data_IF_354265457743
#
_entry.id   IF_354265457743
#
_cell.length_a   1.000
_cell.length_b   1.000
_cell.length_c   1.000
_cell.angle_alpha   90.00
_cell.angle_beta   90.00
_cell.angle_gamma   90.00
#
_symmetry.space_group_name_H-M   'P 1'
#
loop_
_entity.id
_entity.type
_entity.pdbx_description
1 polymer ?
#
# COMPACT_ATOMS: atom_id res chain seq x y z
N UNK A 1 -22.22 16.50 -7.67
CA UNK A 1 -20.86 16.45 -7.71
C UNK A 1 -19.90 15.82 -6.82
N UNK A 2 -19.06 15.16 -7.26
CA UNK A 2 -17.48 14.59 -6.56
C UNK A 2 -16.26 15.90 -6.35
N UNK A 3 -16.83 16.71 -6.13
CA UNK A 3 -15.76 18.01 -6.10
C UNK A 3 -14.60 17.98 -5.07
N UNK A 4 -14.42 17.02 -4.27
CA UNK A 4 -13.41 16.49 -3.31
C UNK A 4 -12.60 15.39 -3.80
N UNK A 5 -12.79 14.87 -5.06
CA UNK A 5 -11.86 13.86 -5.63
C UNK A 5 -10.24 13.84 -5.85
N UNK A 6 -10.01 15.50 -5.78
CA UNK A 6 -8.26 16.08 -5.49
C UNK A 6 -7.69 15.72 -4.20
N UNK A 7 -8.90 16.18 -3.38
CA UNK A 7 -8.20 16.15 -2.23
C UNK A 7 -8.11 14.56 -1.55
N UNK A 8 -9.14 13.79 -1.90
CA UNK A 8 -9.31 12.01 -1.86
C UNK A 8 -7.53 11.76 -2.44
N UNK A 9 -7.47 11.89 -3.54
CA UNK A 9 -6.25 11.42 -4.00
C UNK A 9 -5.09 12.17 -3.17
N UNK A 10 -4.65 13.15 -2.95
CA UNK A 10 -4.31 13.51 -2.69
C UNK A 10 -3.57 13.27 -1.26
N UNK A 11 -4.60 12.98 -0.45
CA UNK A 11 -4.62 12.17 0.75
C UNK A 11 -4.38 10.87 0.92
N UNK A 12 -4.00 10.39 -0.11
CA UNK A 12 -3.60 9.24 -0.86
C UNK A 12 -2.17 8.84 -0.90
N UNK A 13 -1.86 10.48 -0.85
CA UNK A 13 -0.23 10.81 -1.23
C UNK A 13 -0.22 10.62 -3.05
N UNK A 14 -1.22 11.00 -3.63
CA UNK A 14 -1.18 10.69 -5.42
C UNK A 14 -1.02 12.13 -5.66
N UNK A 15 0.50 12.01 -6.68
CA UNK A 15 0.53 13.80 -7.30
C UNK A 15 -0.78 13.85 -8.28
N UNK A 16 -1.35 14.88 -8.10
CA UNK A 16 -2.86 15.52 -8.87
C UNK A 16 -2.91 16.86 -9.42
N UNK A 17 -3.34 16.78 -10.91
CA UNK A 17 -3.33 17.43 -11.48
C UNK A 17 -4.90 17.92 -11.64
N UNK A 18 -5.59 19.19 -11.11
CA UNK A 18 -6.93 19.55 -11.58
C UNK A 18 -6.81 20.16 -12.70
N UNK A 19 -7.45 19.29 -13.69
CA UNK A 19 -7.83 20.19 -14.97
C UNK A 19 -9.27 21.23 -14.53
N UNK A 20 -8.54 22.21 -15.57
CA UNK A 20 -9.14 23.66 -15.36
C UNK A 20 -10.83 23.31 -15.95
N UNK A 21 -11.31 23.60 -14.90
CA UNK A 21 -13.11 23.71 -15.02
C UNK A 21 -13.67 22.48 -14.44
N UNK A 22 -12.76 21.03 -13.79
CA UNK A 22 -13.69 19.68 -13.39
C UNK A 22 -14.53 19.85 -12.53
N UNK A 23 -14.54 20.65 -11.44
CA UNK A 23 -15.50 20.68 -10.90
C UNK A 23 -16.66 20.99 -10.82
N UNK A 24 -17.07 21.40 -12.37
CA UNK A 24 -18.11 21.64 -12.85
C UNK A 24 -18.62 20.51 -13.88
N UNK A 25 -17.30 20.44 -14.42
CA UNK A 25 -17.95 19.31 -15.79
C UNK A 25 -18.59 18.36 -15.46
N UNK A 26 -19.14 17.70 -16.39
CA UNK A 26 -20.06 16.41 -16.59
C UNK A 26 -21.17 16.49 -16.95
N UNK A 27 -21.71 15.55 -17.56
CA UNK A 27 -23.36 15.62 -17.87
C UNK A 27 -24.31 15.41 -16.95
N UNK A 28 -24.32 15.79 -15.75
CA UNK A 28 -24.72 16.16 -14.91
C UNK A 28 -24.11 15.50 -13.16
N UNK A 29 -25.24 14.92 -12.44
CA UNK A 29 -24.72 14.62 -11.29
C UNK A 29 -24.43 13.31 -10.87
N UNK A 30 -23.91 12.36 -10.51
CA UNK A 30 -23.27 11.19 -10.09
C UNK A 30 -24.64 10.97 -9.09
N UNK A 31 -25.43 9.84 -9.25
CA UNK A 31 -26.32 9.33 -8.87
C UNK A 31 -25.94 8.55 -7.64
N UNK A 32 -24.72 7.63 -7.11
CA UNK A 32 -24.36 7.56 -6.50
C UNK A 32 -22.52 7.18 -6.78
N UNK A 33 -21.36 6.39 -5.58
CA UNK A 33 -20.11 5.86 -6.49
C UNK A 33 -20.33 4.23 -5.79
N UNK A 34 -20.86 3.36 -6.37
CA UNK A 34 -20.88 1.77 -6.18
C UNK A 34 -19.51 1.21 -6.80
N UNK A 35 -19.15 1.24 -7.71
CA UNK A 35 -17.97 1.03 -8.88
C UNK A 35 -16.47 1.86 -9.09
N UNK A 36 -15.89 1.78 -9.55
CA UNK A 36 -14.70 2.27 -10.27
C UNK A 36 -14.49 1.00 -11.43
N UNK A 37 -14.91 1.81 -12.95
CA UNK A 37 -14.28 1.28 -13.92
C UNK A 37 -12.86 1.67 -14.34
N UNK A 38 -12.02 0.93 -14.74
CA UNK A 38 -10.55 1.19 -15.14
C UNK A 38 -10.55 0.66 -17.05
N UNK A 39 -9.68 1.86 -17.33
CA UNK A 39 -9.62 1.66 -18.69
C UNK A 39 -8.03 1.97 -19.32
N UNK A 40 -8.04 1.63 -20.37
CA UNK A 40 -6.40 2.35 -20.78
C UNK A 40 -7.19 3.03 -22.10
N UNK A 41 -6.17 4.52 -22.56
CA UNK A 41 -6.42 5.07 -23.76
C UNK A 41 -6.25 4.40 -24.79
N UNK A 42 -5.44 3.89 -24.98
CA UNK A 42 -5.37 3.46 -26.93
C UNK A 42 -4.41 4.31 -27.35
N UNK A 43 -3.77 4.87 -26.51
CA UNK A 43 -3.06 6.89 -26.69
C UNK A 43 -1.62 6.39 -27.55
N UNK A 44 -1.53 7.71 -28.08
CA UNK A 44 0.52 8.06 -28.52
C UNK A 44 0.95 7.46 -27.32
N UNK A 45 2.03 6.74 -27.74
CA UNK A 45 3.41 6.17 -27.66
C UNK A 45 4.07 7.11 -26.84
N UNK A 46 3.90 8.71 -27.05
CA UNK A 46 4.42 9.12 -26.34
C UNK A 46 4.07 10.37 -25.28
N UNK A 47 4.44 10.72 -24.66
CA UNK A 47 3.82 12.18 -23.67
C UNK A 47 3.31 11.76 -22.37
N UNK A 48 3.09 12.76 -21.53
CA UNK A 48 2.83 11.80 -20.08
C UNK A 48 1.05 11.41 -20.00
N UNK A 49 0.44 11.98 -20.63
CA UNK A 49 -1.10 12.24 -21.04
C UNK A 49 -1.51 12.99 -22.19
N UNK A 50 -1.14 12.72 -23.34
CA UNK A 50 -1.34 13.10 -24.65
C UNK A 50 -3.01 12.80 -25.15
N UNK A 51 -3.72 11.73 -24.56
CA UNK A 51 -4.96 11.44 -24.57
C UNK A 51 -5.72 12.78 -23.88
N UNK A 52 -5.33 13.32 -22.71
CA UNK A 52 -5.97 14.77 -21.90
C UNK A 52 -7.28 15.18 -22.70
N UNK A 53 -6.88 15.60 -23.61
CA UNK A 53 -7.93 16.71 -24.64
C UNK A 53 -9.22 15.59 -24.77
N UNK A 54 -9.03 14.29 -25.93
CA UNK A 54 -10.05 13.58 -25.80
C UNK A 54 -10.67 12.87 -24.93
N UNK A 55 -10.09 12.82 -23.89
CA UNK A 55 -10.69 12.30 -22.24
C UNK A 55 -11.56 13.80 -21.85
N UNK A 56 -10.90 14.80 -21.49
CA UNK A 56 -11.78 16.02 -21.45
C UNK A 56 -13.08 16.67 -22.21
N UNK A 57 -12.77 16.61 -23.63
CA UNK A 57 -13.98 17.18 -24.54
C UNK A 57 -14.42 16.06 -25.37
N UNK A 58 -14.01 14.87 -24.96
CA UNK A 58 -14.12 13.55 -25.96
C UNK A 58 -14.01 13.42 -27.33
N UNK A 59 -15.02 13.07 -28.00
CA UNK A 59 -14.54 12.61 -29.59
C UNK A 59 -15.83 12.97 -30.49
N UNK A 60 -15.50 12.83 -32.07
CA UNK A 60 -16.65 13.30 -32.92
C UNK A 60 -17.95 12.93 -32.80
N UNK A 61 -17.68 11.18 -32.12
CA UNK A 61 -19.04 10.51 -31.85
C UNK A 61 -19.19 10.65 -30.61
N UNK A 62 -18.90 11.20 -29.31
CA UNK A 62 -19.18 10.84 -28.16
C UNK A 62 -18.23 12.10 -27.67
N UNK A 63 -19.37 13.05 -26.89
CA UNK A 63 -19.09 13.88 -26.28
C UNK A 63 -18.17 13.64 -24.81
N UNK A 64 -17.16 14.43 -24.31
CA UNK A 64 -16.79 14.40 -22.84
C UNK A 64 -17.39 15.41 -21.91
N UNK A 65 -16.92 14.60 -20.76
CA UNK A 65 -16.13 14.38 -20.19
C UNK A 65 -16.45 12.60 -20.57
N UNK A 66 -15.04 12.08 -20.44
CA UNK A 66 -15.16 10.86 -21.34
C UNK A 66 -14.61 9.38 -19.80
N UNK A 67 -14.48 10.06 -18.80
CA UNK A 67 -13.94 9.72 -17.54
C UNK A 67 -13.66 11.12 -16.36
N UNK A 68 -13.90 10.58 -14.94
CA UNK A 68 -13.68 11.48 -14.48
C UNK A 68 -12.14 11.85 -13.71
N UNK A 69 -11.19 10.04 -13.63
CA UNK A 69 -9.87 10.55 -13.60
C UNK A 69 -9.27 10.01 -14.68
N UNK A 70 -7.83 10.81 -14.87
CA UNK A 70 -6.85 9.97 -15.84
C UNK A 70 -5.70 9.84 -15.52
N UNK A 71 -4.76 9.01 -15.61
CA UNK A 71 -3.57 8.67 -14.92
C UNK A 71 -2.37 8.52 -16.31
N UNK A 72 -1.97 9.68 -16.37
CA UNK A 72 -0.60 9.46 -16.76
C UNK A 72 0.45 8.66 -16.28
N UNK A 73 1.44 8.52 -17.50
CA UNK A 73 3.05 7.90 -17.72
C UNK A 73 3.86 8.29 -16.30
N UNK A 74 3.71 9.17 -16.05
CA UNK A 74 4.53 9.13 -14.57
C UNK A 74 3.82 9.24 -13.02
N UNK A 75 2.62 8.83 -13.38
CA UNK A 75 2.20 8.27 -11.98
C UNK A 75 1.13 9.45 -11.63
N UNK A 76 1.14 10.73 -12.21
CA UNK A 76 0.04 11.93 -12.40
C UNK A 76 -1.57 11.55 -12.23
N UNK A 77 -2.43 12.03 -11.79
CA UNK A 77 -3.26 11.55 -11.38
C UNK A 77 -3.99 13.18 -12.14
N UNK A 78 -4.79 13.20 -13.37
CA UNK A 78 -5.76 14.20 -13.64
C UNK A 78 -6.87 13.87 -13.14
N UNK A 79 -7.32 15.22 -12.39
CA UNK A 79 -8.86 15.14 -12.56
C UNK A 79 -9.79 16.03 -13.27
N UNK A 80 -10.71 15.21 -13.87
CA UNK A 80 -10.92 15.70 -15.16
C UNK A 80 -12.10 16.66 -15.28
N UNK A 81 -13.15 15.59 -14.17
CA UNK A 81 -14.74 15.61 -13.90
C UNK A 81 -14.99 15.59 -12.71
N UNK A 82 -16.29 16.50 -12.31
CA UNK A 82 -16.68 15.87 -11.02
C UNK A 82 -18.21 15.48 -11.10
N UNK A 83 -18.83 15.44 -12.48
CA UNK A 83 -20.14 15.05 -12.68
C UNK A 83 -19.79 13.34 -13.34
N UNK A 84 -20.75 13.65 -14.11
CA UNK A 84 -20.98 11.94 -14.66
C UNK A 84 -20.18 12.48 -16.40
N UNK A 85 -19.67 10.99 -16.30
CA UNK A 85 -18.35 11.18 -17.56
C UNK A 85 -19.20 9.64 -18.19
N UNK A 86 -19.12 9.42 -19.47
CA UNK A 86 -19.12 8.85 -20.65
C UNK A 86 -18.20 7.70 -20.86
N UNK A 87 -17.78 6.93 -19.77
CA UNK A 87 -16.78 5.87 -19.70
C UNK A 87 -17.44 4.10 -19.64
N UNK A 88 -18.35 3.91 -19.69
CA UNK A 88 -19.24 2.79 -19.12
C UNK A 88 -19.74 1.80 -20.10
N UNK A 89 -20.21 2.44 -21.09
CA UNK A 89 -21.09 2.10 -22.08
C UNK A 89 -21.89 1.18 -21.79
N UNK A 90 -22.18 0.37 -22.60
CA UNK A 90 -23.61 -1.05 -21.66
C UNK A 90 -22.76 -2.02 -21.09
N UNK A 91 -22.97 -1.71 -20.16
CA UNK A 91 -23.08 -2.44 -18.92
C UNK A 91 -23.89 -3.60 -18.81
N UNK A 92 -23.35 -5.08 -17.72
CA UNK A 92 -23.36 -5.71 -16.93
C UNK A 92 -24.99 -5.44 -16.46
N UNK A 93 -24.57 -4.46 -15.49
CA UNK A 93 -25.55 -3.97 -14.68
C UNK A 93 -25.83 -2.40 -14.21
N UNK A 94 -26.47 -1.52 -15.15
CA UNK A 94 -26.21 -0.71 -14.78
C UNK A 94 -26.29 0.39 -13.38
N UNK A 95 -27.36 -0.33 -12.94
CA UNK A 95 -27.66 0.12 -11.62
C UNK A 95 -26.15 -0.06 -10.56
N UNK A 96 -25.04 -0.30 -10.99
CA UNK A 96 -23.87 -0.66 -10.01
C UNK A 96 -22.69 0.17 -11.24
N UNK A 97 -22.68 -0.11 -12.39
CA UNK A 97 -21.58 -0.28 -13.46
C UNK A 97 -21.74 1.20 -14.33
N UNK A 98 -22.91 1.85 -14.69
CA UNK A 98 -23.48 2.90 -15.19
C UNK A 98 -22.59 3.88 -14.55
N UNK A 99 -22.50 4.48 -16.30
CA UNK A 99 -22.36 6.17 -15.73
C UNK A 99 -22.20 6.84 -14.82
N UNK A 100 -23.71 6.90 -14.08
CA UNK A 100 -24.17 7.77 -13.24
C UNK A 100 -24.13 7.14 -11.51
N UNK A 101 -23.03 6.27 -11.53
CA UNK A 101 -23.03 4.93 -10.56
C UNK A 101 -21.41 4.46 -10.59
N UNK A 102 -20.61 4.65 -11.41
CA UNK A 102 -19.02 4.81 -11.44
C UNK A 102 -18.35 5.88 -11.56
N UNK A 103 -17.32 5.79 -10.99
CA UNK A 103 -16.04 6.28 -11.22
C UNK A 103 -15.55 5.52 -12.84
N UNK A 104 -14.43 6.61 -13.59
CA UNK A 104 -14.55 5.73 -15.06
C UNK A 104 -12.58 6.50 -14.48
N UNK A 105 -12.09 5.87 -15.15
CA UNK A 105 -10.31 5.93 -15.04
C UNK A 105 -10.00 5.28 -16.20
N UNK A 106 -9.00 6.42 -17.02
CA UNK A 106 -8.59 6.47 -18.21
C UNK A 106 -6.90 6.24 -17.69
N UNK A 107 -6.03 4.81 -17.55
CA UNK A 107 -5.01 5.11 -17.52
C UNK A 107 -3.97 5.04 -18.98
N UNK A 108 -3.38 6.01 -19.09
CA UNK A 108 -2.56 6.49 -20.35
C UNK A 108 -1.42 4.95 -20.88
N UNK A 109 -2.19 4.54 -22.38
CA UNK A 109 -1.27 3.14 -22.87
C UNK A 109 -1.53 3.08 -24.07
N UNK A 110 -0.62 2.49 -24.48
CA UNK A 110 -0.92 2.56 -25.89
C UNK A 110 -2.12 0.93 -26.65
N UNK A 111 -2.37 0.39 -25.73
CA UNK A 111 -3.44 -0.51 -26.03
C UNK A 111 -2.65 -2.02 -26.91
N UNK A 112 -1.17 -2.25 -27.03
CA UNK A 112 -1.04 -2.55 -28.04
C UNK A 112 0.97 -2.87 -26.95
N UNK A 113 1.19 -4.62 -26.56
CA UNK A 113 -0.01 -5.39 -27.40
C UNK A 113 -0.59 -5.42 -25.90
N UNK A 114 -1.51 -5.92 -26.70
CA UNK A 114 -3.47 -6.45 -25.82
C UNK A 114 -2.63 -7.64 -24.79
N UNK A 115 -2.20 -7.75 -23.84
CA UNK A 115 -1.58 -8.64 -22.89
C UNK A 115 -2.43 -9.21 -21.67
N UNK A 116 -2.72 -10.13 -21.76
CA UNK A 116 -3.45 -10.41 -20.00
C UNK A 116 -1.85 -11.13 -19.13
N UNK A 117 -0.89 -10.07 -19.51
CA UNK A 117 0.58 -10.22 -18.35
C UNK A 117 1.10 -9.28 -17.88
N UNK A 118 -0.45 -8.75 -16.51
CA UNK A 118 0.49 -7.64 -15.77
C UNK A 118 0.70 -6.40 -16.60
N UNK A 119 1.69 -5.42 -15.88
CA UNK A 119 2.00 -4.23 -16.17
C UNK A 119 3.50 -3.96 -16.73
N UNK A 120 3.89 -5.25 -17.42
CA UNK A 120 5.08 -5.22 -18.36
C UNK A 120 5.17 -4.02 -19.58
N UNK A 121 4.16 -3.60 -19.87
CA UNK A 121 4.08 -2.66 -20.50
C UNK A 121 4.09 -1.26 -20.12
N UNK A 122 3.46 -1.25 -18.95
CA UNK A 122 3.53 0.13 -18.59
C UNK A 122 4.68 0.74 -17.73
N UNK A 123 4.93 2.22 -17.60
CA UNK A 123 5.85 2.53 -16.64
C UNK A 123 5.92 2.02 -15.36
N UNK A 124 6.37 1.40 -14.35
CA UNK A 124 5.98 1.24 -13.14
C UNK A 124 5.86 2.24 -12.30
N UNK A 125 6.39 3.68 -12.27
CA UNK A 125 6.00 5.03 -11.29
C UNK A 125 4.22 5.09 -11.96
N UNK A 126 3.81 4.77 -12.79
CA UNK A 126 2.21 4.86 -13.20
C UNK A 126 1.61 3.60 -12.74
N UNK A 127 1.79 2.18 -12.60
CA UNK A 127 1.57 1.05 -12.30
C UNK A 127 1.30 1.40 -11.17
N UNK A 128 2.64 1.88 -9.97
CA UNK A 128 2.65 1.59 -8.59
C UNK A 128 1.52 3.02 -8.32
N UNK A 129 1.07 4.29 -8.90
CA UNK A 129 0.70 5.53 -8.37
C UNK A 129 -1.17 4.45 -8.55
N UNK A 130 -1.57 3.72 -9.75
CA UNK A 130 -2.39 3.07 -9.68
C UNK A 130 -3.08 2.42 -8.81
N UNK A 131 -1.84 1.33 -8.44
CA UNK A 131 -1.88 1.02 -6.81
C UNK A 131 -2.30 1.19 -5.71
N UNK A 132 -2.26 2.39 -5.49
CA UNK A 132 -2.04 3.16 -4.83
C UNK A 132 -3.55 3.81 -4.37
N UNK A 133 -4.09 4.39 -5.29
CA UNK A 133 -5.87 4.68 -5.47
C UNK A 133 -6.64 3.64 -5.25
N UNK A 134 -6.27 2.19 -5.54
CA UNK A 134 -6.87 1.31 -5.09
C UNK A 134 -7.30 1.20 -3.42
N UNK A 135 -6.29 1.67 -2.73
CA UNK A 135 -6.37 1.68 -1.36
C UNK A 135 -7.13 3.02 -0.45
N UNK A 136 -6.84 3.95 -1.39
CA UNK A 136 -7.84 5.26 -1.38
C UNK A 136 -9.12 5.34 -1.32
N UNK A 137 -9.88 4.11 -2.26
CA UNK A 137 -11.27 4.12 -2.78
C UNK A 137 -11.83 3.31 -1.12
N UNK A 138 -11.27 2.98 -0.51
CA UNK A 138 -11.64 2.46 0.92
C UNK A 138 -12.15 3.58 1.66
N UNK A 139 -11.36 5.05 1.35
CA UNK A 139 -11.63 6.32 2.38
C UNK A 139 -12.84 7.23 1.18
N UNK A 140 -12.85 7.07 0.09
CA UNK A 140 -14.13 7.35 -0.68
C UNK A 140 -15.76 7.14 -0.09
N UNK A 141 -15.63 7.13 1.17
CA UNK A 141 -16.97 6.32 1.67
C UNK A 141 -17.91 7.41 1.86
N UNK A 142 -18.46 8.04 1.21
CA UNK A 142 -19.41 9.25 1.23
C UNK A 142 -20.37 9.48 2.21
N UNK A 143 -20.60 10.16 3.54
CA UNK A 143 -21.27 10.14 4.59
C UNK A 143 -22.61 9.84 4.37
N UNK A 144 -23.34 10.30 3.16
CA UNK A 144 -24.72 9.90 2.94
C UNK A 144 -24.94 8.59 2.33
N UNK A 145 -24.26 7.47 2.47
CA UNK A 145 -24.97 6.45 2.04
C UNK A 145 -24.94 5.51 3.00
N UNK A 146 -26.35 5.49 3.67
CA UNK A 146 -26.97 4.89 4.88
C UNK A 146 -27.38 3.04 4.61
N UNK A 147 -26.83 2.84 3.72
CA UNK A 147 -27.49 1.25 3.31
C UNK A 147 -26.25 0.75 2.46
N UNK A 148 -25.85 -0.50 3.11
CA UNK A 148 -24.81 -1.04 3.09
C UNK A 148 -24.86 -2.18 2.13
N UNK A 149 -24.45 -2.04 0.76
CA UNK A 149 -24.07 -3.00 0.00
C UNK A 149 -22.66 -2.26 -1.14
N UNK A 150 -21.64 -3.50 -0.84
CA UNK A 150 -20.66 -3.69 -1.79
C UNK A 150 -19.88 -2.58 -2.55
N UNK A 151 -19.20 -2.02 -2.59
CA UNK A 151 -18.29 -1.03 -4.17
C UNK A 151 -17.71 -2.58 -4.54
N UNK A 152 -18.47 -2.90 -6.12
CA UNK A 152 -18.24 -4.18 -6.85
C UNK A 152 -16.90 -3.48 -7.78
N UNK A 153 -16.08 -3.82 -8.33
CA UNK A 153 -15.24 -3.70 -9.25
C UNK A 153 -15.58 -4.52 -10.14
N UNK A 154 -16.00 -3.72 -11.77
CA UNK A 154 -16.12 -4.82 -12.97
C UNK A 154 -14.91 -4.49 -13.72
N UNK A 155 -14.06 -5.75 -14.04
CA UNK A 155 -13.05 -4.97 -14.90
C UNK A 155 -13.53 -6.04 -16.23
N UNK A 156 -13.38 -5.39 -17.18
CA UNK A 156 -13.87 -6.09 -18.33
C UNK A 156 -12.39 -6.67 -19.26
N UNK A 157 -11.44 -7.09 -18.38
CA UNK A 157 -10.20 -8.19 -18.33
C UNK A 157 -10.04 -9.26 -17.85
N UNK A 158 -9.67 -10.83 -18.15
CA UNK A 158 -10.02 -11.42 -16.97
C UNK A 158 -8.62 -11.72 -16.15
N UNK A 159 -7.72 -10.86 -16.45
CA UNK A 159 -6.47 -10.86 -15.91
C UNK A 159 -6.95 -10.27 -13.60
N UNK A 160 -7.69 -9.28 -14.29
CA UNK A 160 -7.91 -8.77 -12.94
C UNK A 160 -8.91 -9.28 -11.60
N UNK A 161 -9.36 -10.66 -12.31
CA UNK A 161 -10.22 -11.63 -11.29
C UNK A 161 -9.08 -12.43 -10.59
N UNK A 162 -7.95 -12.44 -10.84
CA UNK A 162 -7.17 -13.11 -9.78
C UNK A 162 -6.63 -12.20 -8.27
N UNK A 163 -7.17 -10.83 -8.78
CA UNK A 163 -7.01 -9.74 -7.60
C UNK A 163 -7.81 -9.45 -6.93
N UNK A 164 -9.18 -10.12 -7.74
CA UNK A 164 -10.19 -9.91 -7.39
C UNK A 164 -10.91 -11.11 -6.21
N UNK A 165 -10.47 -12.46 -6.93
CA UNK A 165 -10.90 -13.73 -6.09
C UNK A 165 -10.09 -14.14 -5.00
N UNK A 166 -9.25 -13.33 -5.06
CA UNK A 166 -8.16 -13.39 -3.81
C UNK A 166 -8.77 -12.33 -2.37
N UNK A 167 -9.80 -11.42 -2.72
CA UNK A 167 -10.47 -11.10 -1.46
C UNK A 167 -12.24 -11.66 -1.71
N UNK A 168 -12.72 -12.39 -2.54
CA UNK A 168 -13.73 -13.28 -2.49
C UNK A 168 -14.23 -13.90 -1.42
N UNK A 169 -12.56 -14.48 -1.36
CA UNK A 169 -12.14 -15.93 -0.49
C UNK A 169 -12.15 -15.40 1.26
N UNK A 170 -11.84 -14.01 1.55
CA UNK A 170 -12.34 -13.61 2.51
C UNK A 170 -13.14 -13.03 3.15
N UNK A 171 -14.68 -13.75 2.37
CA UNK A 171 -15.64 -13.23 3.09
C UNK A 171 -16.72 -14.78 3.07
N UNK A 172 -16.00 -15.78 2.87
CA UNK A 172 -16.72 -17.21 3.52
C UNK A 172 -16.43 -17.33 4.76
N UNK A 173 -15.86 -16.91 5.65
CA UNK A 173 -15.41 -17.25 7.31
C UNK A 173 -16.18 -16.48 8.55
N UNK A 174 -17.11 -15.32 7.92
CA UNK A 174 -17.79 -15.06 8.60
C UNK A 174 -18.80 -15.02 8.88
N UNK A 175 -19.72 -16.69 9.20
CA UNK A 175 -20.70 -17.38 9.46
C UNK A 175 -20.97 -17.74 10.61
N UNK A 176 -21.13 -17.29 11.98
CA UNK A 176 -21.18 -17.40 13.04
C UNK A 176 -22.00 -16.26 13.99
N UNK A 177 -23.11 -16.50 13.89
CA UNK A 177 -24.11 -15.35 14.85
C UNK A 177 -24.18 -13.85 15.25
N UNK A 178 -25.57 -13.44 14.72
CA UNK A 178 -25.94 -12.06 15.29
C UNK A 178 -26.45 -12.64 16.55
N UNK A 179 -25.94 -11.94 17.45
CA UNK A 179 -26.76 -11.58 18.47
C UNK A 179 -26.41 -10.70 20.11
N UNK A 180 -26.73 -9.99 20.30
CA UNK A 180 -26.26 -8.99 21.59
C UNK A 180 -25.58 -7.47 20.66
N UNK A 181 -26.20 -6.65 20.85
CA UNK A 181 -25.74 -5.33 20.69
C UNK A 181 -25.93 -4.77 22.06
N UNK A 182 -25.68 -4.81 23.04
CA UNK A 182 -25.96 -4.01 24.24
C UNK A 182 -24.81 -2.85 24.28
N UNK A 183 -25.73 -1.43 25.07
CA UNK A 183 -25.15 -0.30 25.20
C UNK A 183 -24.11 -0.46 26.66
N UNK A 184 -22.77 -0.10 25.89
CA UNK A 184 -22.30 0.56 26.82
C UNK A 184 -21.27 1.56 26.33
N UNK A 185 -21.82 2.89 27.14
CA UNK A 185 -21.10 3.95 27.25
C UNK A 185 -19.46 3.76 27.47
N UNK A 186 -18.38 4.32 26.94
CA UNK A 186 -17.25 4.35 27.03
C UNK A 186 -16.89 5.26 28.13
N UNK A 187 -16.67 4.69 29.45
CA UNK A 187 -16.35 5.58 30.38
C UNK A 187 -14.67 5.34 30.31
N UNK A 188 -14.26 6.28 29.88
CA UNK A 188 -12.50 6.29 29.72
C UNK A 188 -12.12 6.04 31.15
N UNK A 189 -11.70 4.92 31.41
CA UNK A 189 -10.96 4.02 32.17
C UNK A 189 -9.06 4.42 31.94
N UNK A 190 -8.44 5.24 32.46
CA UNK A 190 -7.14 5.54 32.52
C UNK A 190 -6.60 3.99 32.81
N UNK A 191 -6.16 3.61 33.02
CA UNK A 191 -4.38 2.39 33.13
C UNK A 191 -5.16 0.99 32.77
N UNK A 192 -4.94 0.86 31.75
CA UNK A 192 -4.40 -0.49 30.97
C UNK A 192 -3.52 -0.16 29.79
N UNK A 193 -2.52 -0.61 29.92
CA UNK A 193 -1.65 -0.52 28.79
C UNK A 193 -1.99 -1.52 27.55
N UNK A 194 -2.58 -1.40 27.16
CA UNK A 194 -2.80 -3.00 26.10
C UNK A 194 -1.91 -3.48 25.42
N UNK A 195 -1.70 -4.89 25.79
CA UNK A 195 -0.70 -5.00 25.79
C UNK A 195 -1.09 -5.87 23.96
N UNK A 196 0.23 -6.07 23.03
CA UNK A 196 -0.32 -5.92 21.60
C UNK A 196 0.61 -7.03 20.87
N UNK A 197 -0.59 -7.90 20.28
CA UNK A 197 0.07 -9.02 19.49
C UNK A 197 -0.21 -8.50 17.96
N UNK A 198 1.23 -8.39 16.94
CA UNK A 198 0.72 -8.08 15.71
C UNK A 198 -0.02 -8.75 14.90
N UNK A 199 -0.76 -10.01 14.84
CA UNK A 199 -1.10 -10.70 13.76
C UNK A 199 -1.61 -10.59 12.70
N UNK A 200 -1.83 -9.35 11.94
CA UNK A 200 -2.26 -8.71 10.84
C UNK A 200 -1.13 -8.48 10.09
N UNK A 201 -0.08 -8.58 10.30
CA UNK A 201 1.38 -8.90 9.46
C UNK A 201 1.08 -9.15 8.23
N UNK A 202 1.39 -10.69 8.07
CA UNK A 202 1.16 -10.99 6.52
C UNK A 202 -0.29 -10.59 6.16
N UNK A 203 -1.48 -10.19 6.56
CA UNK A 203 -2.27 -9.68 5.76
C UNK A 203 -2.31 -7.92 5.35
N UNK A 204 -1.75 -7.26 6.10
CA UNK A 204 -1.17 -5.94 5.37
C UNK A 204 -0.08 -6.57 4.39
N UNK A 205 1.07 -6.88 4.73
CA UNK A 205 1.45 -7.24 3.06
C UNK A 205 1.67 -7.49 2.37
N UNK A 206 0.36 -8.88 2.60
CA UNK A 206 -0.40 -9.76 1.03
C UNK A 206 -1.12 -8.22 0.62
N UNK A 207 -1.96 -7.85 1.27
CA UNK A 207 -2.92 -6.72 0.90
C UNK A 207 -2.01 -5.66 0.00
N UNK A 208 -0.79 -5.39 0.17
CA UNK A 208 -0.16 -4.49 -0.73
C UNK A 208 0.61 -5.51 -2.08
N UNK A 209 0.02 -6.34 -2.12
CA UNK A 209 0.61 -6.92 -3.47
C UNK A 209 1.84 -8.08 -3.20
N UNK A 210 2.44 -8.04 -1.93
CA UNK A 210 3.61 -8.76 -1.78
C UNK A 210 4.06 -9.85 -1.26
N UNK A 211 4.68 -10.88 -2.13
CA UNK A 211 5.17 -12.25 -1.46
C UNK A 211 5.35 -12.24 -0.45
N UNK A 212 4.50 -13.56 0.41
CA UNK A 212 4.52 -13.41 2.09
C UNK A 212 4.43 -14.78 2.67
N UNK A 213 5.76 -15.08 2.58
CA UNK A 213 5.86 -16.71 3.88
C UNK A 213 5.48 -16.49 4.97
N UNK A 214 4.66 -16.95 5.68
CA UNK A 214 4.50 -17.47 7.16
C UNK A 214 5.36 -18.07 7.83
N UNK A 215 6.08 -17.59 8.33
CA UNK A 215 7.47 -18.50 9.03
C UNK A 215 6.18 -19.08 10.38
N UNK A 216 6.56 -20.86 10.79
CA UNK A 216 5.48 -21.58 11.43
C UNK A 216 5.58 -20.90 13.02
N UNK A 217 4.19 -21.10 13.25
CA UNK A 217 4.44 -20.28 15.04
C UNK A 217 4.69 -18.82 15.22
N UNK A 218 4.63 -17.60 14.19
CA UNK A 218 4.71 -16.28 14.02
C UNK A 218 3.68 -16.17 15.20
N UNK A 219 2.37 -16.15 14.93
CA UNK A 219 1.36 -15.34 15.69
C UNK A 219 1.34 -15.70 17.15
N UNK A 220 2.41 -16.63 18.36
CA UNK A 220 2.64 -16.43 19.16
C UNK A 220 3.93 -16.45 19.36
N UNK A 221 4.95 -15.94 18.43
CA UNK A 221 6.47 -16.17 19.00
C UNK A 221 6.75 -14.69 18.88
N UNK A 222 7.25 -14.30 20.34
CA UNK A 222 7.70 -13.06 20.68
C UNK A 222 8.59 -13.32 21.81
N UNK A 223 9.51 -12.20 22.50
CA UNK A 223 9.70 -12.48 23.94
C UNK A 223 8.52 -11.91 24.89
N UNK A 224 7.09 -11.82 24.50
CA UNK A 224 5.76 -11.07 25.02
C UNK A 224 5.49 -10.10 24.53
N UNK A 225 4.80 -9.87 24.44
CA UNK A 225 3.76 -8.70 23.95
C UNK A 225 4.46 -7.45 23.66
N UNK A 226 3.80 -6.96 22.57
CA UNK A 226 4.46 -5.15 22.31
C UNK A 226 3.62 -4.08 23.16
N UNK A 227 4.52 -3.26 23.29
CA UNK A 227 3.44 -2.05 24.43
C UNK A 227 2.57 -0.95 23.07
N UNK A 228 3.27 -1.19 22.07
CA UNK A 228 2.39 -0.47 20.93
C UNK A 228 3.22 -0.22 19.42
N UNK A 229 2.46 0.48 18.18
CA UNK A 229 3.99 0.32 17.16
C UNK A 229 3.74 1.35 16.87
N UNK A 230 4.60 2.69 17.63
CA UNK A 230 4.78 3.55 17.19
C UNK A 230 5.96 4.27 16.45
N UNK A 231 6.82 3.08 16.14
CA UNK A 231 7.73 3.30 14.70
C UNK A 231 8.11 2.11 14.06
N UNK A 232 9.17 2.24 13.44
CA UNK A 232 9.37 0.77 12.44
C UNK A 232 10.68 1.58 11.91
N UNK A 233 11.99 0.46 12.44
CA UNK A 233 13.01 0.53 12.27
C UNK A 233 13.47 -0.76 11.15
N UNK A 234 13.84 -0.13 10.26
CA UNK A 234 14.80 -0.58 8.91
C UNK A 234 16.42 -1.38 9.06
N UNK A 235 16.46 -2.53 9.10
CA UNK A 235 18.30 -3.14 9.54
C UNK A 235 18.67 -3.79 7.98
N UNK A 236 19.54 -3.94 7.88
CA UNK A 236 20.36 -5.06 7.10
C UNK A 236 20.63 -6.52 8.24
N UNK A 237 20.80 -7.63 7.40
CA UNK A 237 21.12 -8.81 8.08
C UNK A 237 22.67 -8.81 8.57
N UNK A 238 23.34 -8.18 7.37
CA UNK A 238 25.23 -8.40 7.14
C UNK A 238 25.24 -10.40 6.88
N UNK A 239 24.71 -10.60 6.50
CA UNK A 239 24.53 -11.93 6.36
C UNK A 239 25.31 -12.26 4.20
N UNK A 240 25.37 -13.73 4.15
CA UNK A 240 26.24 -13.90 3.22
C UNK A 240 26.18 -13.27 1.87
N UNK A 241 26.68 -13.31 1.22
CA UNK A 241 26.32 -12.65 -0.26
C UNK A 241 25.44 -13.42 -1.06
N UNK A 242 25.04 -14.49 -1.05
CA UNK A 242 24.23 -15.18 -1.89
C UNK A 242 22.93 -15.56 -1.29
N UNK A 243 21.99 -16.17 -1.73
CA UNK A 243 20.82 -17.37 -1.01
C UNK A 243 19.70 -16.06 -1.22
N UNK A 244 18.19 -15.91 -1.05
CA UNK A 244 16.94 -15.33 -0.89
C UNK A 244 17.24 -14.34 0.13
N UNK A 245 17.45 -15.55 1.39
CA UNK A 245 17.05 -15.13 3.28
C UNK A 245 17.61 -16.02 4.02
N UNK A 246 19.11 -16.23 3.54
CA UNK A 246 20.07 -17.23 4.28
C UNK A 246 19.69 -16.66 5.77
N UNK A 247 19.17 -15.76 6.30
CA UNK A 247 19.33 -15.52 7.63
C UNK A 247 18.62 -15.43 8.38
N UNK A 248 16.80 -16.20 7.78
CA UNK A 248 16.11 -16.29 8.15
C UNK A 248 15.96 -17.22 9.84
N UNK A 249 16.59 -18.54 9.70
CA UNK A 249 16.93 -19.07 10.95
C UNK A 249 17.78 -18.21 11.99
N UNK A 250 18.47 -17.80 11.64
CA UNK A 250 19.03 -16.55 12.83
C UNK A 250 18.34 -16.41 13.50
N UNK A 251 17.71 -14.62 12.37
CA UNK A 251 16.28 -14.40 12.77
C UNK A 251 15.59 -14.86 13.68
N UNK A 252 15.00 -15.96 13.67
CA UNK A 252 14.04 -16.62 13.98
C UNK A 252 14.57 -16.82 15.32
N UNK A 253 15.70 -17.44 15.66
CA UNK A 253 16.41 -18.25 17.03
C UNK A 253 17.27 -17.55 17.76
N UNK A 254 18.18 -16.63 16.87
CA UNK A 254 18.82 -16.00 17.90
C UNK A 254 20.05 -17.06 17.44
N UNK A 255 21.00 -16.61 18.38
CA UNK A 255 22.05 -17.14 18.59
C UNK A 255 22.32 -17.65 20.62
N UNK A 256 23.30 -18.35 21.11
CA UNK A 256 23.87 -18.50 22.38
C UNK A 256 23.61 -17.66 23.32
N UNK A 257 24.19 -16.18 22.64
CA UNK A 257 24.18 -14.94 23.06
C UNK A 257 23.20 -13.92 23.02
N UNK A 258 22.55 -14.47 22.03
CA UNK A 258 21.03 -13.26 21.71
C UNK A 258 19.76 -14.03 21.53
N UNK A 259 18.72 -14.44 22.27
CA UNK A 259 17.70 -15.20 21.88
C UNK A 259 17.09 -14.93 20.85
N UNK A 260 16.40 -15.28 19.92
CA UNK A 260 15.30 -15.00 18.90
C UNK A 260 14.36 -15.03 19.16
N UNK A 261 12.84 -14.05 18.99
CA UNK A 261 12.94 -13.84 17.48
C UNK A 261 13.92 -12.27 17.60
N UNK A 262 15.17 -12.26 16.64
CA UNK A 262 15.21 -10.89 16.66
C UNK A 262 14.93 -9.94 15.56
N UNK A 263 13.68 -10.01 15.01
CA UNK A 263 12.67 -8.99 14.33
C UNK A 263 11.13 -9.88 14.04
N UNK A 264 10.44 -8.77 14.05
CA UNK A 264 8.85 -9.68 13.40
C UNK A 264 9.13 -9.73 11.94
N UNK A 265 9.40 -9.26 10.73
CA UNK A 265 9.78 -9.61 9.75
C UNK A 265 11.26 -9.45 8.98
N UNK A 266 11.52 -10.39 8.38
CA UNK A 266 12.59 -10.33 8.05
C UNK A 266 12.31 -10.17 5.50
N UNK A 267 13.12 -9.40 5.14
CA UNK A 267 12.93 -9.77 3.41
C UNK A 267 14.07 -9.73 2.81
N UNK A 268 13.47 -11.10 1.42
CA UNK A 268 14.69 -11.58 0.97
C UNK A 268 14.84 -10.83 0.12
N UNK A 269 16.33 -11.32 -1.04
CA UNK A 269 17.00 -10.57 -1.80
C UNK A 269 15.92 -10.86 -3.26
N UNK A 270 14.45 -11.55 -3.18
CA UNK A 270 13.61 -11.56 -3.99
C UNK A 270 12.42 -11.05 -4.01
N UNK A 271 12.72 -10.12 -3.11
CA UNK A 271 11.56 -9.03 -2.72
C UNK A 271 10.65 -9.98 -1.67
N UNK A 272 10.40 -11.22 -1.24
CA UNK A 272 10.17 -12.09 -0.38
C UNK A 272 10.21 -11.68 1.09
N UNK A 273 8.63 -11.28 1.68
CA UNK A 273 8.53 -10.98 3.28
C UNK A 273 8.29 -12.69 4.53
N UNK A 274 9.27 -12.42 5.10
CA UNK A 274 9.14 -13.82 5.92
C UNK A 274 8.27 -13.00 7.38
N UNK A 275 6.80 -13.15 7.41
CA UNK A 275 6.66 -12.59 8.77
C UNK A 275 7.25 -14.12 10.23
N UNK A 276 8.02 -13.21 10.91
CA UNK A 276 8.50 -13.93 12.16
C UNK A 276 7.93 -14.10 13.39
N UNK A 277 7.33 -12.86 13.60
CA UNK A 277 7.27 -13.13 14.95
C UNK A 277 5.87 -11.81 15.05
N UNK A 278 4.86 -12.20 15.75
CA UNK A 278 3.89 -10.69 15.86
C UNK A 278 3.95 -10.46 17.44
N UNK A 279 4.85 -10.88 18.29
CA UNK A 279 5.25 -9.92 19.80
C UNK A 279 6.33 -9.29 19.50
N UNK A 280 7.16 -9.30 20.72
CA UNK A 280 8.41 -7.92 20.67
C UNK A 280 9.34 -8.93 20.58
N UNK A 281 10.44 -8.45 19.55
CA UNK A 281 11.49 -8.81 18.68
C UNK A 281 12.77 -8.09 19.58
N UNK A 282 13.83 -8.43 19.80
CA UNK A 282 15.21 -7.95 20.40
C UNK A 282 15.87 -7.72 18.80
N UNK A 283 15.41 -6.51 18.29
CA UNK A 283 16.16 -5.73 17.15
C UNK A 283 16.94 -4.13 17.62
N UNK A 284 16.28 -3.75 18.34
CA UNK A 284 16.69 -1.97 18.35
C UNK A 284 18.14 -1.97 19.82
N UNK A 285 17.72 -3.10 20.53
CA UNK A 285 18.57 -2.81 21.67
C UNK A 285 18.68 -1.74 22.15
N UNK A 286 19.94 -0.97 23.04
CA UNK A 286 19.74 0.72 23.67
C UNK A 286 19.39 1.92 22.57
N UNK A 287 18.19 2.25 22.77
CA UNK A 287 18.44 3.38 21.92
C UNK A 287 18.38 5.09 22.37
N UNK A 288 18.37 5.82 21.44
CA UNK A 288 18.38 7.17 21.44
C UNK A 288 16.81 7.80 22.35
N UNK A 289 16.03 7.06 22.31
CA UNK A 289 14.38 7.66 22.57
C UNK A 289 13.62 6.09 22.86
N UNK A 290 13.85 5.73 24.29
CA UNK A 290 12.86 4.34 24.28
C UNK A 290 11.22 4.80 24.24
N UNK A 291 11.12 5.82 24.19
CA UNK A 291 9.29 5.85 24.07
C UNK A 291 8.72 5.89 22.81
N UNK A 292 9.58 6.08 21.95
CA UNK A 292 9.41 5.64 20.28
C UNK A 292 9.80 4.39 19.92
N UNK A 293 11.63 4.06 20.41
CA UNK A 293 12.07 3.77 19.48
C UNK A 293 12.75 1.80 20.25
N UNK A 294 12.26 2.12 21.17
CA UNK A 294 12.41 0.33 21.99
C UNK A 294 11.71 -0.59 21.06
N UNK A 295 12.59 -2.03 21.23
CA UNK A 295 11.77 -3.32 21.16
C UNK A 295 9.98 -3.33 21.44
N UNK A 296 10.10 -3.06 22.03
CA UNK A 296 8.14 -2.78 22.81
C UNK A 296 7.32 -1.74 21.70
N UNK A 297 7.96 -1.05 21.20
CA UNK A 297 7.39 0.24 20.77
C UNK A 297 7.63 -0.27 18.95
N UNK A 298 8.55 -0.79 18.82
CA UNK A 298 9.03 -0.23 16.92
C UNK A 298 8.88 -2.01 16.30
N UNK A 299 8.18 -2.25 15.47
CA UNK A 299 8.32 -3.20 14.27
C UNK A 299 9.96 -3.08 13.66
N UNK A 300 10.67 -3.83 13.78
CA UNK A 300 11.86 -4.52 13.48
C UNK A 300 11.85 -5.29 12.09
N UNK A 301 12.64 -4.92 10.89
CA UNK A 301 12.87 -5.48 9.83
C UNK A 301 14.25 -5.61 9.13
N UNK A 302 14.11 -6.85 8.88
CA UNK A 302 15.23 -7.86 8.96
C UNK A 302 15.84 -7.72 7.22
N UNK A 303 16.39 -6.74 6.38
CA UNK A 303 16.18 -7.04 5.33
C UNK A 303 17.58 -8.09 4.89
N UNK A 304 17.52 -8.74 3.71
CA UNK A 304 18.91 -9.93 4.02
C UNK A 304 19.75 -8.81 2.92
N UNK A 305 21.17 -8.73 3.34
CA UNK A 305 21.99 -7.76 2.79
C UNK A 305 24.01 -8.28 3.58
N UNK A 306 24.20 -7.56 2.28
CA UNK A 306 25.87 -7.88 3.03
C UNK A 306 26.58 -6.54 4.03
N UNK A 307 25.50 -5.79 3.82
CA UNK A 307 25.58 -4.64 5.02
C UNK A 307 26.78 -4.15 4.38
N UNK A 308 28.21 -4.43 3.67
CA UNK A 308 29.17 -3.69 2.75
C UNK A 308 29.07 -3.19 1.82
N UNK A 309 29.89 -1.83 1.38
CA UNK A 309 30.11 -1.49 1.72
C UNK A 309 29.00 -0.85 2.87
N UNK A 310 29.64 0.06 3.74
CA UNK A 310 28.97 0.85 4.83
C UNK A 310 28.38 2.10 3.87
N UNK A 311 27.28 2.29 3.85
CA UNK A 311 26.66 3.59 3.28
C UNK A 311 25.54 3.96 3.56
N UNK A 312 25.19 5.40 3.33
CA UNK A 312 23.92 6.34 3.76
C UNK A 312 23.70 7.28 1.91
N UNK A 313 24.02 6.51 1.04
CA UNK A 313 23.94 7.37 -0.59
C UNK A 313 23.20 6.12 -1.06
N UNK A 314 22.48 7.00 -1.84
CA UNK A 314 21.20 5.31 -2.62
C UNK A 314 20.74 3.99 -1.53
N UNK A 315 20.57 3.36 -2.89
CA UNK A 315 20.36 2.02 -2.65
C UNK A 315 20.89 1.03 -3.31
N UNK A 316 21.89 1.76 -4.24
CA UNK A 316 23.33 0.85 -5.07
C UNK A 316 23.53 -0.75 -4.94
N UNK A 317 23.87 -1.06 -3.30
CA UNK A 317 24.08 -2.50 -3.35
C UNK A 317 23.14 -3.46 -3.31
N UNK A 318 21.24 -3.08 -2.99
CA UNK A 318 20.32 -3.51 -2.93
C UNK A 318 20.20 -4.25 -4.46
N UNK A 319 19.59 -5.38 -4.69
CA UNK A 319 18.82 -5.82 -5.81
C UNK A 319 16.87 -4.74 -5.27
N UNK A 320 17.58 -4.12 -7.17
CA UNK A 320 16.27 -3.01 -7.45
C UNK A 320 14.87 -4.11 -6.54
N UNK A 321 14.43 -4.86 -7.19
CA UNK A 321 13.40 -6.24 -6.69
C UNK A 321 13.29 -6.14 -5.34
N UNK A 322 14.21 -6.04 -4.21
CA UNK A 322 14.16 -5.79 -3.05
C UNK A 322 14.07 -4.64 -2.52
N UNK A 323 14.77 -3.58 -2.85
CA UNK A 323 14.59 -2.37 -2.64
C UNK A 323 13.13 -1.82 -2.72
N UNK A 324 12.28 -2.16 -3.82
CA UNK A 324 10.89 -1.40 -4.25
C UNK A 324 10.13 -2.49 -3.50
N UNK A 325 10.17 -3.63 -3.04
CA UNK A 325 9.61 -4.85 -2.37
C UNK A 325 9.79 -3.50 -0.74
N UNK A 326 10.33 -3.62 -0.47
CA UNK A 326 11.09 -2.91 1.19
C UNK A 326 10.10 -1.51 1.08
N UNK A 327 10.28 -0.80 0.35
CA UNK A 327 9.35 0.39 0.09
C UNK A 327 8.01 0.34 0.29
N UNK A 328 7.42 -0.54 -0.79
CA UNK A 328 5.95 -1.01 -0.77
C UNK A 328 5.71 -1.72 0.45
N UNK A 329 6.24 -2.53 1.56
CA UNK A 329 5.88 -3.06 1.93
C UNK A 329 6.08 -2.37 3.68
N UNK A 330 6.86 -1.27 3.97
CA UNK A 330 7.31 -0.55 5.06
C UNK A 330 5.99 0.60 4.53
N UNK A 331 5.48 1.00 3.67
CA UNK A 331 4.30 2.01 3.16
C UNK A 331 3.09 1.21 3.80
N UNK A 332 3.04 0.10 3.23
CA UNK A 332 1.66 -0.23 3.76
C UNK A 332 1.55 -0.76 5.16
N UNK A 333 3.08 -1.19 6.20
CA UNK A 333 2.76 -0.99 7.25
C UNK A 333 2.54 0.33 8.37
N UNK A 334 3.58 1.11 7.71
CA UNK A 334 3.55 2.97 8.25
C UNK A 334 1.71 3.04 8.39
N UNK A 335 0.97 2.86 6.95
CA UNK A 335 -0.36 3.43 7.35
C UNK A 335 -1.63 2.47 7.67
N UNK A 336 -1.05 1.06 7.94
CA UNK A 336 -1.51 0.63 8.81
C UNK A 336 -1.83 0.76 10.22
N UNK A 337 -0.41 1.07 10.51
CA UNK A 337 -0.33 1.33 12.02
C UNK A 337 -0.43 3.00 12.89
N UNK A 338 -0.98 3.65 11.54
CA UNK A 338 -0.47 5.04 11.82
C UNK A 338 0.80 5.70 11.99
N UNK A 339 1.71 4.91 11.87
CA UNK A 339 3.59 5.72 11.97
C UNK A 339 3.99 6.40 10.90
N UNK A 340 4.25 7.77 11.19
CA UNK A 340 4.33 8.92 9.97
C UNK A 340 5.71 8.46 9.58
N UNK A 341 6.15 8.90 8.83
CA UNK A 341 7.47 8.55 7.71
C UNK A 341 8.54 9.13 8.12
N UNK A 342 8.37 10.24 9.19
CA UNK A 342 9.92 10.27 10.20
C UNK A 342 9.91 9.53 11.22
N UNK A 343 9.29 8.93 11.57
CA UNK A 343 9.52 7.49 12.62
C UNK A 343 9.95 6.10 12.30
N UNK A 344 9.85 6.36 10.53
CA UNK A 344 11.05 5.15 10.44
C UNK A 344 12.05 5.50 10.09
N UNK A 345 12.77 4.68 10.81
CA UNK A 345 14.36 5.17 10.88
C UNK A 345 15.20 4.02 10.87
N UNK A 346 16.57 3.80 10.05
CA UNK A 346 17.18 2.94 10.21
C UNK A 346 18.06 2.88 11.68
N UNK A 347 18.72 1.68 11.63
CA UNK A 347 18.79 1.35 12.90
C UNK A 347 20.12 2.18 13.55
N UNK A 348 21.23 2.51 12.46
CA UNK A 348 22.04 3.79 12.32
C UNK A 348 21.41 5.04 13.01
N UNK A 349 20.50 5.54 13.08
CA UNK A 349 19.78 6.84 13.27
C UNK A 349 19.32 6.78 14.96
N UNK A 350 18.69 5.21 15.49
CA UNK A 350 18.15 5.38 17.00
C UNK A 350 19.20 4.72 17.49
N UNK A 351 20.14 4.07 17.28
CA UNK A 351 20.97 3.33 18.32
C UNK A 351 21.84 4.59 18.70
N UNK A 352 21.57 4.36 20.47
CA UNK A 352 22.15 5.08 21.36
C UNK A 352 23.90 3.83 22.17
N UNK A 353 24.92 4.50 22.14
CA UNK A 353 25.28 6.05 21.26
C UNK A 353 25.12 6.02 20.00
N UNK A 354 25.07 6.74 19.51
CA UNK A 354 25.50 7.14 18.21
C UNK A 354 26.72 6.70 17.46
N UNK A 355 26.19 6.22 16.31
CA UNK A 355 27.54 4.93 15.57
C UNK A 355 28.00 3.81 15.65
N UNK A 356 27.15 3.41 16.89
CA UNK A 356 26.94 2.29 17.55
C UNK A 356 26.54 1.06 16.10
N UNK A 357 25.31 1.63 15.42
CA UNK A 357 25.11 0.71 14.06
C UNK A 357 25.45 1.65 12.79
N UNK A 358 25.44 1.37 12.10
CA UNK A 358 25.86 1.38 10.48
C UNK A 358 24.54 1.01 9.98
N UNK A 359 23.68 -0.36 10.22
CA UNK A 359 22.64 -0.32 9.05
C UNK A 359 21.45 0.21 9.18
N UNK A 360 20.40 0.01 7.92
CA UNK A 360 20.73 -0.31 7.21
C UNK A 360 22.17 0.42 5.83
N UNK A 361 22.70 -0.29 4.99
CA UNK A 361 23.62 0.74 4.08
C UNK A 361 22.74 1.11 2.58
N UNK A 362 21.81 2.04 2.94
CA UNK A 362 20.96 2.72 2.13
C UNK A 362 21.06 3.92 2.89
N UNK A 363 20.52 5.33 1.88
CA UNK A 363 19.96 6.40 2.09
C UNK A 363 18.81 6.02 2.80
N UNK A 364 18.68 6.69 4.33
CA UNK A 364 17.37 6.35 4.58
C UNK A 364 16.71 7.86 4.42
N UNK A 365 17.17 9.27 3.62
CA UNK A 365 16.03 10.01 2.83
C UNK A 365 15.84 9.80 2.49
N UNK A 366 16.50 8.85 1.24
CA UNK A 366 15.83 8.84 -0.65
C UNK A 366 14.92 7.64 0.01
N UNK A 367 14.60 6.72 1.22
CA UNK A 367 13.75 5.42 1.62
C UNK A 367 12.91 6.56 2.33
N UNK A 368 12.98 7.44 3.25
CA UNK A 368 11.68 8.19 3.47
C UNK A 368 10.82 9.07 2.57
N UNK A 369 11.70 9.52 1.58
CA UNK A 369 11.04 10.20 0.32
C UNK A 369 10.02 9.28 -0.50
N UNK A 370 10.52 7.88 -0.57
CA UNK A 370 9.56 7.19 -1.24
C UNK A 370 7.91 6.68 0.04
N UNK A 371 7.83 6.98 0.83
CA UNK A 371 6.97 6.17 1.44
C UNK A 371 5.74 6.74 2.00
#
# INVERSE_FOLDING_TARGET
MLTDLADVLRKADLTVVEVDGWKTRGHGNMNSVKSIIVHHTAGSASGDFPSLNIIRDGRTDLAGPLSQLGLGRTGKWYVIAAGRSYHAGKTIDDSIFGNSNAIGIEAEGTGVPATDSGHAHWPEVQWQSYQSIFYASKQLRHPSATSTKHLVLYINSIDMIFGVLSIVACLSLVHVTNAFVTNISYVANKDTQSRLMVTNLATILRNAGLKVVEVSGWTTRGHGQMTSVKSIIVHHTAGPASGDMPSLNFIRDGSSSLRGPLSQLALGRTGTWYVVAAGLCYHAGVVTDSSLYSNANAIGIEAEGTGVPASNVGHAHWPEVQWQSYVRGVRALKNAFNVPASRVKGHKEVASPLGRKIDPNFSMDEFRAAL
#
